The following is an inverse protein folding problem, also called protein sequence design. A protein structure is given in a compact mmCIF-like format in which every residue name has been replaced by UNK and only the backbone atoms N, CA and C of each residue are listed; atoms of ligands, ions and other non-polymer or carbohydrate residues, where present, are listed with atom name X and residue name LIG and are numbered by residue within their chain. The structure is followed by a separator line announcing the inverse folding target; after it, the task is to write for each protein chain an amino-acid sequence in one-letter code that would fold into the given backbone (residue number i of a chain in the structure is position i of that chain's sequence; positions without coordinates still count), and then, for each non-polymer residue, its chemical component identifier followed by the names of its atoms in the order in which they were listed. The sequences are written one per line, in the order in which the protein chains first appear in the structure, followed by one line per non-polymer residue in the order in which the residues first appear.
data_IF_208455039762
#
_entry.id   IF_208455039762
#
_cell.length_a   1.000
_cell.length_b   1.000
_cell.length_c   1.000
_cell.angle_alpha   90.00
_cell.angle_beta   90.00
_cell.angle_gamma   90.00
#
_symmetry.space_group_name_H-M   'P 1'
#
loop_
_entity.id
_entity.type
_entity.pdbx_description
1 polymer ?
#
# COMPACT_ATOMS: atom_id res chain seq x y z
N UNK A 1 -2.21 4.31 14.30
CA UNK A 1 -1.37 4.88 13.27
C UNK A 1 -1.35 4.09 11.90
N UNK A 2 -1.96 2.90 12.11
CA UNK A 2 -1.85 2.14 10.61
C UNK A 2 -3.22 2.09 9.64
N UNK A 3 -4.37 2.49 10.53
CA UNK A 3 -5.93 3.23 9.73
C UNK A 3 -5.45 4.31 9.49
N UNK A 4 -5.07 5.57 10.38
CA UNK A 4 -4.62 6.59 9.92
C UNK A 4 -3.70 6.96 8.19
N UNK A 5 -2.55 6.17 8.23
CA UNK A 5 -1.80 5.69 7.39
C UNK A 5 -2.93 5.17 6.24
N UNK A 6 -3.75 4.61 6.06
CA UNK A 6 -4.80 4.25 5.37
C UNK A 6 -5.84 4.81 4.89
N UNK A 7 -5.72 6.44 5.05
CA UNK A 7 -6.66 7.36 4.86
C UNK A 7 -5.61 7.69 3.51
N UNK A 8 -4.63 7.55 3.03
CA UNK A 8 -3.85 8.16 2.06
C UNK A 8 -3.91 7.35 0.68
N UNK A 9 -4.37 5.81 0.75
CA UNK A 9 -4.51 5.36 -0.49
C UNK A 9 -5.92 5.44 -0.95
N UNK A 10 -7.48 5.87 0.32
CA UNK A 10 -8.34 6.12 0.31
C UNK A 10 -8.63 7.47 -0.53
N UNK A 11 -7.98 8.56 -0.33
CA UNK A 11 -7.35 9.82 -0.56
C UNK A 11 -7.15 9.80 -2.41
N UNK A 12 -6.36 9.09 -2.40
CA UNK A 12 -5.81 8.77 -3.67
C UNK A 12 -6.66 8.36 -5.07
N UNK A 13 -7.00 7.15 -4.34
CA UNK A 13 -8.28 6.49 -4.96
C UNK A 13 -9.57 7.17 -5.19
N UNK A 14 -10.02 7.66 -4.61
CA UNK A 14 -11.25 8.77 -4.14
C UNK A 14 -11.27 9.84 -5.44
N UNK A 15 -10.30 10.66 -5.77
CA UNK A 15 -9.73 11.21 -6.80
C UNK A 15 -9.64 10.91 -8.16
N UNK A 16 -9.20 9.42 -7.64
CA UNK A 16 -9.08 8.83 -9.75
C UNK A 16 -10.33 7.72 -10.05
N UNK A 17 -11.17 8.03 -8.94
CA UNK A 17 -12.60 7.17 -9.16
C UNK A 17 -13.52 7.74 -10.08
N UNK A 18 -13.56 8.60 -10.28
CA UNK A 18 -14.42 9.32 -11.14
C UNK A 18 -13.73 9.37 -12.79
N UNK A 19 -12.64 9.41 -12.62
CA UNK A 19 -11.52 9.59 -14.44
C UNK A 19 -12.38 7.89 -14.59
N UNK A 20 -11.70 6.99 -13.47
CA UNK A 20 -11.79 5.31 -13.87
C UNK A 20 -13.15 5.20 -14.38
N UNK A 21 -14.11 5.93 -13.84
CA UNK A 21 -15.80 4.78 -14.11
C UNK A 21 -16.23 5.83 -15.48
N UNK A 22 -15.31 6.80 -15.45
CA UNK A 22 -15.92 7.72 -17.02
C UNK A 22 -15.35 6.71 -18.36
N UNK A 23 -14.17 6.99 -18.14
CA UNK A 23 -13.14 5.83 -18.67
C UNK A 23 -13.76 4.72 -19.30
N UNK A 24 -14.35 3.58 -18.26
CA UNK A 24 -15.21 2.72 -18.41
C UNK A 24 -16.45 2.45 -19.81
N UNK A 25 -16.52 3.65 -19.76
CA UNK A 25 -18.09 3.92 -20.76
C UNK A 25 -17.61 4.48 -22.39
N UNK A 26 -15.89 4.82 -22.30
CA UNK A 26 -15.59 5.25 -23.71
C UNK A 26 -14.42 4.30 -24.56
N UNK A 27 -13.43 3.48 -22.92
CA UNK A 27 -13.03 2.81 -23.76
C UNK A 27 -12.20 1.63 -22.87
N UNK A 28 -11.96 0.57 -22.42
CA UNK A 28 -11.50 -0.60 -21.53
C UNK A 28 -9.65 -0.66 -21.94
N UNK A 29 -9.43 -0.26 -22.56
CA UNK A 29 -7.89 0.27 -22.86
C UNK A 29 -7.26 1.53 -22.23
N UNK A 30 -8.57 2.41 -22.16
CA UNK A 30 -8.03 3.67 -21.13
C UNK A 30 -8.14 3.27 -19.43
N UNK A 31 -9.12 2.44 -19.51
CA UNK A 31 -9.30 2.21 -18.09
C UNK A 31 -8.10 0.64 -17.59
N UNK A 32 -7.64 0.30 -18.47
CA UNK A 32 -6.34 -0.19 -18.08
C UNK A 32 -5.20 0.42 -17.66
N UNK A 33 -5.09 1.49 -18.51
CA UNK A 33 -3.43 2.40 -18.54
C UNK A 33 -3.44 3.10 -17.34
N UNK A 34 -5.18 3.68 -17.01
CA UNK A 34 -5.19 4.16 -15.63
C UNK A 34 -5.42 3.07 -14.30
N UNK A 35 -5.99 2.07 -14.26
CA UNK A 35 -5.45 1.38 -13.61
C UNK A 35 -4.41 0.34 -13.51
N UNK A 36 -3.15 0.24 -14.24
CA UNK A 36 -1.86 0.13 -14.33
C UNK A 36 -1.01 1.21 -13.85
N UNK A 37 -0.82 2.43 -13.95
CA UNK A 37 -1.12 3.33 -13.46
C UNK A 37 -1.23 3.93 -11.72
N UNK A 38 -2.48 3.71 -11.63
CA UNK A 38 -2.65 3.43 -10.32
C UNK A 38 -2.07 2.75 -9.34
N UNK A 39 -1.73 1.25 -9.83
CA UNK A 39 -1.16 0.45 -9.03
C UNK A 39 0.16 0.71 -8.47
N UNK A 40 0.64 1.04 -9.61
CA UNK A 40 2.01 1.52 -10.19
C UNK A 40 2.91 2.70 -9.10
N UNK A 41 1.67 3.61 -8.67
CA UNK A 41 1.85 4.67 -7.86
C UNK A 41 1.52 4.61 -6.57
N UNK A 42 0.70 3.10 -5.98
CA UNK A 42 0.11 2.97 -4.53
C UNK A 42 1.35 2.16 -4.58
N UNK A 43 1.93 1.22 -5.32
CA UNK A 43 3.12 0.82 -5.14
C UNK A 43 4.01 1.39 -4.36
N UNK A 44 4.61 2.73 -5.40
CA UNK A 44 5.27 3.17 -5.03
C UNK A 44 5.42 4.27 -3.63
N UNK A 45 3.99 4.70 -3.47
CA UNK A 45 3.98 5.06 -1.96
C UNK A 45 4.02 4.31 -0.64
N UNK A 46 3.18 3.05 -0.92
CA UNK A 46 2.82 1.65 -0.16
C UNK A 46 4.34 1.10 0.69
N UNK A 47 5.39 0.93 -0.77
CA UNK A 47 6.96 0.56 -0.29
C UNK A 47 7.85 1.19 1.40
N UNK A 48 7.81 2.89 0.97
CA UNK A 48 8.46 3.77 1.75
C UNK A 48 7.84 4.08 3.01
N UNK A 49 6.25 3.35 2.82
CA UNK A 49 5.69 4.17 3.98
C UNK A 49 5.43 2.51 4.93
N UNK A 50 5.29 1.64 4.67
CA UNK A 50 5.27 -0.02 4.98
C UNK A 50 6.75 0.37 6.07
N UNK A 51 7.88 -0.01 5.42
CA UNK A 51 9.10 0.06 5.30
C UNK A 51 9.80 1.09 6.43
N UNK A 52 9.59 2.39 6.14
CA UNK A 52 9.77 2.98 7.34
C UNK A 52 9.21 3.31 8.38
N UNK A 53 7.58 3.07 8.48
CA UNK A 53 7.34 2.28 9.41
C UNK A 53 7.43 1.40 10.35
N UNK A 54 7.53 -0.02 9.40
CA UNK A 54 8.32 -1.16 10.38
C UNK A 54 9.70 -0.83 10.94
N UNK A 55 11.12 -0.10 10.31
CA UNK A 55 12.28 0.66 11.03
C UNK A 55 11.95 1.51 11.96
N UNK A 56 11.18 2.61 11.63
CA UNK A 56 10.91 3.54 12.84
C UNK A 56 10.04 2.94 14.15
N UNK A 57 9.14 2.05 14.06
CA UNK A 57 8.34 1.63 14.66
C UNK A 57 8.62 2.40 16.54
N UNK A 58 9.38 1.83 16.99
CA UNK A 58 10.25 1.79 18.27
C UNK A 58 10.24 3.63 18.45
N UNK A 59 11.05 4.39 17.61
CA UNK A 59 10.67 5.89 17.96
C UNK A 59 8.71 5.95 17.72
N UNK A 60 8.55 5.93 16.42
CA UNK A 60 7.12 6.69 16.23
C UNK A 60 6.35 6.35 17.59
N UNK A 61 6.13 5.18 17.89
CA UNK A 61 5.63 4.33 19.10
C UNK A 61 6.12 5.42 20.82
N UNK A 62 7.22 5.55 20.61
CA UNK A 62 8.20 6.68 21.60
C UNK A 62 7.73 7.74 21.87
N UNK A 63 7.54 8.65 20.57
CA UNK A 63 7.43 9.79 20.09
C UNK A 63 5.89 10.54 20.22
N UNK A 64 4.88 10.02 19.86
CA UNK A 64 3.57 10.03 19.82
C UNK A 64 2.60 9.56 20.75
N UNK A 65 3.22 8.25 21.56
CA UNK A 65 2.32 7.86 22.86
C UNK A 65 3.12 7.48 23.94
N UNK A 66 4.79 7.97 24.04
CA UNK A 66 5.29 7.25 24.98
C UNK A 66 5.83 6.61 25.52
N UNK A 67 6.20 6.23 26.96
CA UNK A 67 7.28 4.69 27.05
C UNK A 67 6.30 3.88 27.59
N UNK A 68 4.80 4.29 27.87
CA UNK A 68 4.12 3.46 28.39
C UNK A 68 3.26 2.53 27.14
N UNK A 69 3.31 2.75 25.58
CA UNK A 69 3.44 2.07 25.06
C UNK A 69 4.08 1.23 24.21
N UNK A 70 5.47 1.28 24.34
CA UNK A 70 6.73 0.86 23.78
C UNK A 70 5.83 -0.88 23.71
N UNK A 71 5.27 -1.37 24.34
CA UNK A 71 4.86 -3.25 24.13
C UNK A 71 4.07 -3.39 22.67
N UNK A 72 3.70 -2.08 22.41
CA UNK A 72 2.85 -2.17 21.32
C UNK A 72 3.44 -2.18 20.20
N UNK A 73 4.86 -1.36 20.19
CA UNK A 73 5.90 -1.89 18.60
C UNK A 73 5.91 -3.13 18.34
N UNK A 74 6.07 -4.35 18.78
CA UNK A 74 5.93 -5.67 17.60
C UNK A 74 4.79 -5.69 16.98
N UNK A 75 3.86 -5.37 17.46
CA UNK A 75 2.22 -5.23 17.05
C UNK A 75 2.27 -4.12 15.62
N UNK A 76 2.85 -3.13 15.77
CA UNK A 76 3.41 -1.77 14.55
C UNK A 76 4.22 -2.50 13.72
N UNK A 77 4.80 -3.11 13.76
CA UNK A 77 6.38 -3.51 13.09
C UNK A 77 5.47 -4.83 12.17
N UNK A 78 4.27 -5.81 12.47
CA UNK A 78 3.94 -6.47 11.96
C UNK A 78 2.80 -5.81 11.21
N UNK A 79 1.75 -4.81 11.82
CA UNK A 79 1.11 -4.02 10.75
C UNK A 79 1.17 -3.36 10.44
N UNK A 80 2.70 -2.94 10.11
CA UNK A 80 3.57 -2.51 8.86
C UNK A 80 3.53 -3.13 7.55
N UNK A 81 3.75 -4.09 7.71
CA UNK A 81 3.43 -5.38 6.45
C UNK A 81 2.27 -5.55 5.51
N UNK A 82 1.16 -5.08 6.33
CA UNK A 82 -0.10 -4.68 5.81
C UNK A 82 -0.38 -4.07 4.88
N UNK A 83 0.30 -2.91 5.34
CA UNK A 83 -0.03 -1.21 4.97
C UNK A 83 0.26 -1.76 3.46
N UNK A 84 1.17 -2.22 2.68
CA UNK A 84 1.59 -3.06 1.40
C UNK A 84 0.12 -3.05 0.61
N UNK A 85 -0.24 -4.49 0.97
CA UNK A 85 -1.55 -4.50 0.95
C UNK A 85 -2.61 -4.19 0.57
N UNK A 86 -2.58 -3.19 1.54
CA UNK A 86 -3.71 -2.63 1.92
C UNK A 86 -3.89 -1.10 1.02
N UNK A 87 -2.59 -0.78 0.71
CA UNK A 87 -2.48 0.62 0.01
C UNK A 87 -3.34 0.07 -1.74
N UNK A 88 -2.57 -1.45 -2.21
CA UNK A 88 -2.63 -1.85 -3.55
C UNK A 88 -4.25 -2.42 -3.75
N UNK A 89 -4.94 -3.24 -2.41
CA UNK A 89 -5.59 -3.54 -2.36
C UNK A 89 -6.84 -2.75 -2.36
N UNK A 90 -6.85 -0.88 -2.13
CA UNK A 90 -7.76 -0.22 -2.92
C UNK A 90 -8.34 -0.13 -3.80
N UNK A 91 -7.15 -0.04 -4.52
CA UNK A 91 -7.33 -0.08 -6.38
C UNK A 91 -7.80 -1.09 -7.03
N UNK A 92 -7.71 -1.99 -6.33
CA UNK A 92 -8.00 -3.48 -6.83
C UNK A 92 -9.25 -3.72 -6.35
N UNK A 93 -9.74 -3.44 -5.51
CA UNK A 93 -10.92 -3.17 -4.82
C UNK A 93 -12.21 -2.06 -5.78
N UNK A 94 -11.71 -1.11 -6.09
CA UNK A 94 -12.59 0.04 -6.87
C UNK A 94 -11.93 -0.06 -8.21
N UNK A 95 -11.32 -0.66 -8.70
CA UNK A 95 -11.16 -0.65 -10.50
C UNK A 95 -12.54 -1.80 -10.63
N UNK A 96 -13.08 -2.96 -10.33
CA UNK A 96 -13.83 -4.19 -9.85
C UNK A 96 -15.12 -3.42 -9.75
N UNK A 97 -15.29 -2.32 -8.77
CA UNK A 97 -16.37 -1.38 -8.92
C UNK A 97 -17.04 -0.88 -9.83
N UNK A 98 -15.81 0.12 -10.44
CA UNK A 98 -15.97 0.85 -11.92
C UNK A 98 -16.65 -0.10 -13.47
N UNK A 99 -15.79 -1.15 -12.95
CA UNK A 99 -16.65 -2.29 -14.48
C UNK A 99 -17.79 -3.11 -13.80
N UNK A 100 -18.07 -2.82 -12.65
CA UNK A 100 -19.82 -2.71 -12.36
C UNK A 100 -19.76 -4.44 -11.85
N UNK A 101 -18.80 -4.67 -11.11
CA UNK A 101 -18.24 -6.18 -10.66
C UNK A 101 -18.47 -6.16 -9.20
N UNK A 102 -19.64 -5.25 -8.42
CA UNK A 102 -19.98 -5.07 -6.84
C UNK A 102 -20.08 -6.30 -6.35
N UNK A 103 -20.75 -7.43 -6.79
CA UNK A 103 -20.97 -8.55 -6.18
C UNK A 103 -19.62 -9.21 -6.02
N UNK A 104 -18.32 -9.28 -6.71
CA UNK A 104 -17.52 -9.95 -6.56
C UNK A 104 -16.68 -9.90 -5.71
N UNK A 105 -16.58 -7.88 -5.05
CA UNK A 105 -15.82 -7.58 -4.20
C UNK A 105 -16.30 -8.01 -2.70
N UNK A 106 -18.25 -8.28 -2.60
CA UNK A 106 -18.87 -8.48 -1.65
C UNK A 106 -18.53 -9.98 -1.18
N UNK A 107 -18.41 -10.99 -2.33
CA UNK A 107 -17.55 -12.23 -2.33
C UNK A 107 -15.91 -12.17 -1.50
N UNK A 108 -15.49 -11.21 -2.16
CA UNK A 108 -13.90 -11.39 -1.45
C UNK A 108 -13.70 -10.61 -0.19
N UNK A 109 -14.35 -9.79 0.05
CA UNK A 109 -14.84 -9.20 1.58
C UNK A 109 -14.97 -10.57 2.50
N UNK A 110 -16.25 -11.16 2.01
CA UNK A 110 -17.32 -11.67 2.79
C UNK A 110 -16.21 -13.32 3.03
N UNK A 111 -15.13 -13.53 2.30
CA UNK A 111 -14.29 -14.55 2.05
C UNK A 111 -13.22 -13.88 3.40
N UNK A 112 -12.66 -12.58 3.43
CA UNK A 112 -11.81 -12.04 3.77
C UNK A 112 -11.82 -12.29 5.31
N UNK A 113 -13.32 -11.87 5.49
CA UNK A 113 -14.28 -12.11 6.79
C UNK A 113 -14.17 -13.00 7.33
N UNK A 114 -14.17 -14.50 6.65
CA UNK A 114 -14.23 -16.05 7.23
C UNK A 114 -13.07 -16.50 7.32
N UNK A 115 -11.64 -16.30 6.69
CA UNK A 115 -10.57 -16.21 7.33
C UNK A 115 -10.27 -15.61 8.12
N UNK A 116 -10.28 -14.04 8.49
CA UNK A 116 -10.08 -13.65 9.56
C UNK A 116 -10.10 -14.39 11.21
N UNK A 117 -12.01 -14.27 10.76
CA UNK A 117 -12.48 -15.27 11.97
C UNK A 117 -11.50 -16.00 12.52
N UNK A 118 -11.18 -16.85 11.65
CA UNK A 118 -10.28 -18.35 11.48
C UNK A 118 -9.28 -18.18 12.12
N UNK A 119 -8.19 -17.29 11.37
CA UNK A 119 -6.97 -16.79 11.85
C UNK A 119 -7.04 -16.31 13.38
N UNK A 120 -8.08 -15.54 13.19
CA UNK A 120 -8.16 -15.04 14.85
C UNK A 120 -8.59 -15.81 16.19
N UNK A 121 -8.89 -16.78 15.74
CA UNK A 121 -9.73 -18.59 16.79
C UNK A 121 -8.50 -18.77 16.95
N UNK A 122 -7.82 -18.96 16.37
CA UNK A 122 -6.76 -19.89 15.95
C UNK A 122 -5.18 -18.67 16.71
N UNK A 123 -4.78 -17.84 16.18
CA UNK A 123 -3.81 -17.17 16.97
C UNK A 123 -4.05 -16.17 17.70
N UNK A 124 -4.68 -15.50 18.02
CA UNK A 124 -5.01 -15.25 19.58
C UNK A 124 -5.11 -15.97 20.86
N UNK A 125 -5.34 -17.56 20.77
CA UNK A 125 -5.19 -17.74 22.71
C UNK A 125 -3.66 -17.93 22.43
N UNK A 126 -3.10 -18.38 21.35
CA UNK A 126 -1.53 -18.48 21.77
C UNK A 126 -0.37 -17.24 21.53
N UNK A 127 -0.85 -16.02 20.51
CA UNK A 127 -0.33 -15.25 20.89
C UNK A 127 -0.68 -13.65 21.06
N UNK A 128 -1.88 -13.71 21.59
CA UNK A 128 -2.40 -12.39 21.98
C UNK A 128 -2.81 -11.75 20.97
N UNK A 129 -2.58 -10.37 21.35
CA UNK A 129 -2.88 -8.98 20.08
C UNK A 129 -1.52 -9.23 18.77
N UNK A 130 -0.84 -10.06 18.89
CA UNK A 130 0.43 -10.15 17.84
C UNK A 130 -0.30 -10.87 16.85
N UNK A 131 -1.08 -12.17 17.36
CA UNK A 131 -1.95 -12.90 16.76
C UNK A 131 -3.32 -12.34 15.84
N UNK A 132 -3.66 -10.95 16.37
CA UNK A 132 -4.75 -10.40 15.77
C UNK A 132 -3.81 -9.44 14.68
N UNK A 133 -2.84 -9.35 14.93
CA UNK A 133 -2.03 -8.13 13.88
C UNK A 133 -1.89 -9.10 12.89
N UNK A 134 -1.17 -10.07 12.76
CA UNK A 134 -0.88 -11.70 12.22
C UNK A 134 -2.15 -11.96 11.11
N UNK A 135 -3.09 -11.86 11.74
CA UNK A 135 -4.25 -12.55 11.04
C UNK A 135 -4.91 -11.45 10.16
N UNK A 136 -4.90 -9.97 10.54
CA UNK A 136 -4.90 -8.87 9.71
C UNK A 136 -3.54 -9.11 8.26
N UNK A 137 -2.73 -8.88 8.53
CA UNK A 137 -1.68 -9.54 7.33
C UNK A 137 -2.17 -10.14 6.36
N UNK A 138 -1.93 -11.89 6.90
CA UNK A 138 -2.69 -12.97 6.20
C UNK A 138 -4.08 -12.48 5.38
N UNK A 139 -5.28 -11.96 6.29
CA UNK A 139 -6.18 -11.37 5.47
C UNK A 139 -5.92 -10.32 4.18
N UNK A 140 -5.20 -9.75 4.85
CA UNK A 140 -4.86 -8.17 3.62
C UNK A 140 -4.22 -9.19 2.24
N UNK A 141 -3.63 -9.63 2.10
CA UNK A 141 -2.57 -11.21 1.62
C UNK A 141 -3.62 -11.90 0.71
N UNK A 142 -4.40 -12.40 1.41
CA UNK A 142 -5.11 -13.02 0.92
C UNK A 142 -6.47 -12.55 -0.17
N UNK A 143 -6.80 -11.05 0.28
CA UNK A 143 -7.74 -9.92 -0.72
C UNK A 143 -6.98 -9.79 -1.72
N UNK A 144 -5.39 -9.34 -1.35
CA UNK A 144 -4.65 -8.90 -2.75
C UNK A 144 -4.25 -10.10 -3.69
N UNK A 145 -4.37 -11.04 -3.07
CA UNK A 145 -4.13 -12.48 -4.08
C UNK A 145 -5.55 -12.55 -5.04
N UNK A 146 -6.61 -12.48 -4.35
CA UNK A 146 -7.87 -12.78 -4.74
C UNK A 146 -7.92 -11.63 -6.10
N UNK A 147 -8.29 -10.02 -5.56
CA UNK A 147 -8.06 -8.97 -6.54
C UNK A 147 -7.30 -8.91 -7.64
N UNK A 148 -6.09 -9.46 -7.26
CA UNK A 148 -5.29 -9.98 -8.75
C UNK A 148 -6.25 -10.70 -9.68
N UNK A 149 -6.75 -11.91 -8.92
CA UNK A 149 -7.60 -13.00 -9.92
C UNK A 149 -8.23 -12.38 -10.61
N UNK A 150 -9.13 -11.55 -9.78
CA UNK A 150 -10.60 -11.27 -10.56
C UNK A 150 -9.88 -9.96 -11.77
N UNK A 151 -9.50 -9.21 -11.11
CA UNK A 151 -9.10 -7.65 -11.86
C UNK A 151 -8.19 -8.15 -13.18
N UNK A 152 -7.56 -9.61 -13.07
CA UNK A 152 -6.60 -10.34 -14.18
C UNK A 152 -7.62 -10.63 -14.83
N UNK A 153 -8.87 -11.41 -14.72
CA UNK A 153 -10.23 -12.37 -15.62
C UNK A 153 -11.03 -10.90 -15.96
N UNK A 154 -11.65 -9.81 -15.28
CA UNK A 154 -12.10 -8.67 -15.88
C UNK A 154 -11.53 -7.87 -16.86
N UNK A 155 -9.95 -7.29 -16.32
CA UNK A 155 -9.58 -6.65 -16.94
C UNK A 155 -8.63 -6.54 -17.79
N UNK A 156 -7.42 -6.63 -16.50
CA UNK A 156 -5.86 -7.10 -17.40
C UNK A 156 -4.96 -7.64 -16.51
N UNK A 157 -3.74 -8.50 -17.25
CA UNK A 157 -2.97 -9.07 -16.20
C UNK A 157 -1.91 -8.16 -15.38
N UNK A 158 -2.05 -7.81 -14.43
CA UNK A 158 -0.72 -7.09 -14.05
C UNK A 158 0.78 -7.36 -13.60
N UNK A 159 1.90 -7.39 -13.79
CA UNK A 159 3.22 -7.46 -14.09
C UNK A 159 3.84 -6.61 -12.56
N UNK A 160 3.57 -7.76 -11.54
CA UNK A 160 3.84 -6.95 -10.02
C UNK A 160 5.62 -6.59 -10.28
N UNK A 161 6.09 -7.83 -10.77
CA UNK A 161 7.79 -7.69 -10.81
C UNK A 161 8.20 -6.44 -11.52
N UNK A 162 7.44 -6.18 -12.57
CA UNK A 162 8.30 -5.03 -13.94
C UNK A 162 7.68 -4.07 -12.54
N UNK A 163 6.17 -3.68 -12.09
CA UNK A 163 5.97 -2.57 -11.44
C UNK A 163 6.58 -2.23 -9.59
N UNK A 164 7.38 -3.37 -9.17
CA UNK A 164 7.76 -3.30 -7.74
C UNK A 164 9.14 -3.24 -7.68
N UNK A 165 10.20 -3.79 -9.00
CA UNK A 165 11.36 -3.81 -8.70
C UNK A 165 12.20 -2.67 -8.61
N UNK A 166 11.96 -1.33 -9.07
CA UNK A 166 12.75 -0.08 -9.25
C UNK A 166 12.10 0.28 -7.41
N UNK A 167 10.92 0.40 -7.30
CA UNK A 167 10.38 0.88 -5.62
C UNK A 167 11.58 0.03 -4.49
N UNK A 168 11.32 -1.38 -4.99
CA UNK A 168 11.89 -2.44 -3.88
C UNK A 168 13.29 -2.03 -3.69
N UNK A 169 14.34 -1.67 -5.08
CA UNK A 169 15.94 -1.42 -5.19
C UNK A 169 15.68 0.26 -3.98
N UNK A 170 15.13 0.91 -4.23
CA UNK A 170 14.91 2.22 -4.07
C UNK A 170 14.37 2.15 -2.25
N UNK A 171 14.02 1.37 -1.91
CA UNK A 171 13.24 1.35 -0.22
C UNK A 171 14.14 0.59 0.18
N UNK A 172 15.07 -0.68 -0.30
CA UNK A 172 16.20 -1.07 0.26
C UNK A 172 17.43 0.04 0.71
N UNK A 173 17.42 0.82 -0.26
CA UNK A 173 18.45 1.99 0.14
C UNK A 173 18.27 2.96 1.01
N UNK A 174 16.75 3.31 1.05
CA UNK A 174 16.08 4.05 1.90
C UNK A 174 15.91 3.27 3.52
N UNK A 175 16.21 2.00 3.82
CA UNK A 175 16.19 1.18 4.47
C UNK A 175 17.17 1.23 5.57
N UNK A 176 18.49 0.55 4.59
CA UNK A 176 19.74 0.81 4.99
C UNK A 176 20.06 2.59 5.68
N UNK A 177 19.64 3.29 4.75
CA UNK A 177 20.29 5.05 4.85
C UNK A 177 19.03 4.87 6.81
N UNK A 178 17.97 4.51 6.82
CA UNK A 178 17.38 4.86 8.25
C UNK A 178 18.24 4.10 9.46
N UNK A 179 18.57 3.24 9.05
CA UNK A 179 19.15 2.02 10.11
C UNK A 179 20.53 2.73 10.49
N UNK A 180 21.11 3.58 9.45
CA UNK A 180 22.60 4.17 9.82
C UNK A 180 22.56 4.86 10.51
N UNK A 181 21.31 6.07 10.45
CA UNK A 181 21.21 7.30 10.89
C UNK A 181 20.08 7.61 12.22
N UNK A 182 19.69 6.39 12.48
CA UNK A 182 18.25 6.59 13.59
C UNK A 182 19.29 6.92 14.85
N UNK A 183 20.18 6.50 15.00
CA UNK A 183 20.99 6.51 16.15
C UNK A 183 21.72 8.05 16.53
N UNK A 184 21.86 8.75 15.09
CA UNK A 184 22.56 9.87 14.88
C UNK A 184 21.42 11.29 14.99
N UNK A 185 20.21 11.29 14.40
CA UNK A 185 19.57 12.58 14.12
C UNK A 185 18.32 12.21 14.70
N UNK A 186 17.51 13.22 14.91
CA UNK A 186 16.12 13.49 15.17
C UNK A 186 15.08 12.37 14.32
N UNK A 187 14.04 12.09 14.74
CA UNK A 187 12.73 11.25 13.91
C UNK A 187 12.76 12.41 12.55
N UNK A 188 12.36 13.00 13.18
CA UNK A 188 12.05 14.12 12.01
C UNK A 188 12.61 14.40 11.19
N UNK A 189 13.95 14.81 11.11
CA UNK A 189 15.39 14.46 10.45
C UNK A 189 15.71 13.30 8.95
N UNK A 190 15.43 12.53 10.04
CA UNK A 190 15.39 10.67 9.47
C UNK A 190 14.10 10.34 8.45
N UNK A 191 13.10 10.67 8.97
CA UNK A 191 12.11 10.94 8.08
C UNK A 191 11.75 11.73 6.61
N UNK A 192 12.40 12.51 6.43
CA UNK A 192 12.54 13.56 5.85
C UNK A 192 13.71 13.04 4.79
N UNK A 193 14.52 12.76 5.27
CA UNK A 193 16.39 12.01 4.83
C UNK A 193 15.94 11.24 3.94
N UNK A 194 15.27 10.15 4.39
CA UNK A 194 15.03 8.71 4.22
C UNK A 194 14.27 9.04 3.06
N UNK A 195 13.11 9.69 3.24
CA UNK A 195 11.81 9.97 1.51
C UNK A 195 12.33 10.73 0.98
N UNK A 196 13.49 11.93 0.66
CA UNK A 196 14.43 12.18 0.05
C UNK A 196 15.20 11.27 -0.92
N UNK A 197 15.83 10.21 -0.23
CA UNK A 197 16.66 9.45 -0.40
C UNK A 197 15.64 8.77 -1.12
N UNK A 198 15.00 8.08 -1.10
CA UNK A 198 13.66 6.90 -2.02
C UNK A 198 13.40 8.02 -3.02
N UNK A 199 12.84 9.29 -2.60
CA UNK A 199 12.32 9.58 -4.16
C UNK A 199 13.94 10.23 -5.26
N UNK A 200 14.70 10.32 -4.68
CA UNK A 200 15.97 10.29 -5.14
C UNK A 200 16.42 9.28 -6.24
N UNK A 201 16.31 8.10 -5.38
CA UNK A 201 16.71 6.79 -6.20
C UNK A 201 15.92 6.52 -7.47
N UNK A 202 14.25 6.66 -7.30
CA UNK A 202 13.66 6.65 -8.00
C UNK A 202 13.73 7.23 -9.16
N UNK A 203 14.13 8.74 -9.09
CA UNK A 203 14.38 9.33 -10.33
C UNK A 203 15.74 9.14 -11.29
N UNK A 204 17.03 8.48 -10.03
CA UNK A 204 17.57 8.04 -11.11
C UNK A 204 17.32 6.68 -11.43
N UNK A 205 16.75 5.98 -11.35
CA UNK A 205 16.52 4.29 -12.00
C UNK A 205 15.16 5.14 -13.20
N UNK A 206 15.11 6.57 -13.19
CA UNK A 206 13.79 6.28 -14.22
C UNK A 206 12.31 5.83 -14.26
N UNK A 207 12.10 6.04 -12.95
CA UNK A 207 10.88 4.83 -12.41
C UNK A 207 9.38 6.08 -13.65
N UNK A 208 9.65 7.16 -13.63
CA UNK A 208 8.41 8.08 -14.30
C UNK A 208 8.42 7.74 -15.39
N UNK A 209 7.54 7.37 -16.30
CA UNK A 209 7.69 7.08 -17.83
C UNK A 209 6.77 8.79 -18.49
N UNK A 210 7.22 8.68 -19.64
CA UNK A 210 6.67 9.87 -20.79
C UNK A 210 5.28 9.56 -20.59
N UNK A 211 4.51 8.82 -20.87
CA UNK A 211 3.19 8.31 -20.60
C UNK A 211 2.80 9.33 -18.70
N UNK A 212 3.60 9.00 -18.00
CA UNK A 212 2.77 9.92 -16.89
C UNK A 212 2.90 11.06 -16.73
N UNK A 213 4.04 11.67 -17.04
CA UNK A 213 3.73 13.01 -17.46
C UNK A 213 2.72 13.99 -18.14
N UNK A 214 2.23 12.68 -19.03
CA UNK A 214 0.69 13.50 -20.02
C UNK A 214 -0.26 13.91 -19.15
N UNK A 215 -0.21 12.04 -18.10
CA UNK A 215 -2.06 12.20 -17.47
C UNK A 215 -1.39 13.34 -16.18
N UNK A 216 -0.17 13.38 -15.91
CA UNK A 216 0.02 14.49 -14.69
C UNK A 216 -0.73 15.92 -15.19
N UNK A 217 -0.45 16.42 -16.67
CA UNK A 217 -0.34 17.32 -17.13
C UNK A 217 -2.05 17.33 -17.16
N UNK A 218 -2.77 16.39 -17.83
CA UNK A 218 -4.11 16.39 -17.79
C UNK A 218 -5.20 16.62 -16.75
N UNK A 219 -4.37 16.22 -15.44
CA UNK A 219 -5.24 15.99 -13.73
C UNK A 219 -5.06 17.81 -13.69
N UNK A 220 -3.74 18.19 -14.13
CA UNK A 220 -3.89 19.71 -13.21
C UNK A 220 -4.31 20.95 -14.24
N UNK A 221 -4.66 20.53 -15.84
CA UNK A 221 -5.40 21.41 -16.56
C UNK A 221 -7.04 21.71 -16.81
N UNK A 222 -7.53 20.29 -15.70
CA UNK A 222 -8.48 20.55 -15.21
C UNK A 222 -8.93 21.35 -13.71
#
# INVERSE_FOLDING_TARGET
LVELIGVIPALVVSALFPIVSGLHKESIDSLRKVYQASFRYLIMIALPVAVGTLLLSGHLIYTIYGDEYVKTVPALKILSLALIFIFVNYILMNILVAVNRQMTNAIMAGTCVFVNIALNVCLIPRYGYLGAGTATVITEIVLFILGLYYVAKYICKTNIVAVASKPFISVAIMGTFIVLTTARLNLAFVIILSALTYFTCLLLFRFFTKEDKMILIHLIRK
#
